data_IF_305320554396
#
_entry.id   IF_305320554396
#
_cell.length_a   1.000
_cell.length_b   1.000
_cell.length_c   1.000
_cell.angle_alpha   90.00
_cell.angle_beta   90.00
_cell.angle_gamma   90.00
#
_symmetry.space_group_name_H-M   'P 1'
#
loop_
_entity.id
_entity.type
_entity.pdbx_description
1 polymer ?
#
# COMPACT_ATOMS: atom_id res chain seq x y z
N UNK A 1 17.70 17.80 -19.14
CA UNK A 1 17.29 17.08 -18.07
C UNK A 1 16.20 17.89 -17.35
N UNK A 2 14.88 17.55 -17.64
CA UNK A 2 14.05 18.01 -16.79
C UNK A 2 13.05 17.16 -16.68
N UNK A 3 13.21 16.39 -15.57
CA UNK A 3 12.35 15.56 -14.80
C UNK A 3 11.65 16.12 -13.49
N UNK A 4 10.49 16.98 -13.81
CA UNK A 4 9.98 17.29 -12.69
C UNK A 4 8.51 17.91 -13.02
N UNK A 5 8.29 17.93 -14.33
CA UNK A 5 6.46 18.32 -14.88
C UNK A 5 5.64 17.75 -15.09
N UNK A 6 5.11 17.17 -13.76
CA UNK A 6 3.64 17.46 -13.42
C UNK A 6 3.35 17.16 -11.65
N UNK A 7 3.58 18.02 -10.82
CA UNK A 7 2.89 17.58 -9.92
C UNK A 7 1.63 16.76 -10.15
N UNK A 8 1.06 15.69 -9.30
CA UNK A 8 0.29 15.26 -9.82
C UNK A 8 -0.86 15.06 -7.90
N UNK A 9 -1.63 15.59 -7.69
CA UNK A 9 -1.90 16.23 -6.48
C UNK A 9 -2.96 14.68 -6.05
N UNK A 10 -3.60 14.03 -6.97
CA UNK A 10 -4.39 12.60 -6.37
C UNK A 10 -2.85 11.87 -6.35
N UNK A 11 -1.88 11.30 -6.87
CA UNK A 11 -1.11 10.66 -6.36
C UNK A 11 -0.56 10.77 -5.04
N UNK A 12 0.09 12.31 -5.06
CA UNK A 12 0.70 12.89 -3.77
C UNK A 12 -0.44 12.73 -2.27
N UNK A 13 -1.43 12.37 -2.51
CA UNK A 13 -2.87 12.38 -1.58
C UNK A 13 -2.79 11.17 -1.19
N UNK A 14 -2.43 10.09 -2.33
CA UNK A 14 -2.36 8.76 -2.43
C UNK A 14 -1.47 8.25 -1.76
N UNK A 15 -0.38 8.62 -2.00
CA UNK A 15 1.03 8.35 -1.55
C UNK A 15 0.87 8.70 -0.04
N UNK A 16 0.50 9.71 0.56
CA UNK A 16 0.21 10.23 1.78
C UNK A 16 -0.54 9.37 2.80
N UNK A 17 -1.62 8.94 2.32
CA UNK A 17 -3.06 8.26 2.55
C UNK A 17 -2.49 6.64 2.66
N UNK A 18 -1.43 6.28 1.78
CA UNK A 18 -1.07 4.72 2.39
C UNK A 18 0.36 4.68 3.25
N UNK A 19 0.82 5.68 3.69
CA UNK A 19 2.03 6.05 4.56
C UNK A 19 1.77 6.00 5.95
N UNK A 20 0.55 6.65 5.60
CA UNK A 20 -0.40 7.28 7.14
C UNK A 20 -1.46 5.76 7.79
N UNK A 21 -1.46 5.19 6.77
CA UNK A 21 -2.03 3.61 6.76
C UNK A 21 -1.04 2.84 7.23
N UNK A 22 -0.41 2.76 6.54
CA UNK A 22 1.17 1.88 7.11
C UNK A 22 1.97 2.30 8.50
N UNK A 23 1.79 3.31 9.08
CA UNK A 23 2.67 3.77 10.14
C UNK A 23 0.89 3.87 11.44
N UNK A 24 0.00 3.96 11.01
CA UNK A 24 -1.06 3.40 11.78
C UNK A 24 -1.19 2.04 12.26
N UNK A 25 -1.25 1.61 11.24
CA UNK A 25 -1.55 -0.23 11.53
C UNK A 25 0.03 -0.68 12.37
N UNK A 26 1.06 0.03 12.65
CA UNK A 26 2.01 -0.14 13.51
C UNK A 26 1.47 -0.05 15.10
N UNK A 27 0.85 0.87 15.40
CA UNK A 27 0.62 1.19 16.54
C UNK A 27 -0.77 1.63 17.09
N UNK A 28 -1.57 1.36 16.06
CA UNK A 28 -3.44 1.05 16.47
C UNK A 28 -3.95 -0.05 15.69
N UNK A 29 -5.27 -0.51 16.07
CA UNK A 29 -5.79 -1.27 15.36
C UNK A 29 -6.36 -1.25 14.00
N UNK A 30 -7.07 -1.71 13.27
CA UNK A 30 -7.22 -1.73 12.29
C UNK A 30 -8.50 -0.72 12.34
N UNK A 31 -9.38 -0.47 13.10
CA UNK A 31 -10.62 0.41 12.86
C UNK A 31 -10.12 1.69 13.43
N UNK A 32 -8.91 2.15 14.35
CA UNK A 32 -8.41 3.54 14.43
C UNK A 32 -8.18 3.82 13.18
N UNK A 33 -7.07 2.41 12.56
CA UNK A 33 -6.28 3.19 11.57
C UNK A 33 -6.73 3.45 10.46
N UNK A 34 -8.02 2.97 10.19
CA UNK A 34 -9.08 3.51 9.25
C UNK A 34 -10.02 4.83 9.43
N UNK A 35 -10.29 5.40 10.87
CA UNK A 35 -10.45 6.69 10.91
C UNK A 35 -9.45 7.62 11.21
N UNK A 36 -7.94 7.42 11.41
CA UNK A 36 -7.25 8.43 11.40
C UNK A 36 -7.03 8.59 9.91
N UNK A 37 -6.93 7.41 9.14
CA UNK A 37 -7.07 8.11 7.37
C UNK A 37 -7.69 8.71 6.61
N UNK A 38 -9.07 8.43 7.02
CA UNK A 38 -10.44 9.05 6.83
C UNK A 38 -10.13 10.57 7.12
N UNK A 39 -10.42 10.68 8.49
CA UNK A 39 -9.75 12.35 9.24
C UNK A 39 -8.80 12.84 8.52
N UNK A 40 -7.81 12.12 7.82
CA UNK A 40 -6.16 13.13 7.66
C UNK A 40 -6.71 13.60 6.59
N UNK A 41 -7.05 12.46 5.55
CA UNK A 41 -7.42 12.80 4.37
C UNK A 41 -9.41 13.47 3.90
N UNK A 42 -9.99 13.93 4.71
CA UNK A 42 -10.74 14.38 4.72
C UNK A 42 -12.70 13.14 4.19
N UNK A 43 -12.06 12.38 3.83
CA UNK A 43 -13.32 11.20 3.58
C UNK A 43 -14.50 11.08 4.03
N UNK A 44 -15.13 11.20 3.72
CA UNK A 44 -17.08 11.02 3.94
C UNK A 44 -17.10 9.73 4.79
N UNK A 45 -16.79 8.69 3.77
CA UNK A 45 -17.09 7.69 4.34
C UNK A 45 -15.49 7.10 5.02
N UNK A 46 -15.67 5.81 5.57
CA UNK A 46 -14.88 4.66 5.86
C UNK A 46 -14.69 4.10 5.03
N UNK A 47 -15.10 3.10 4.24
CA UNK A 47 -15.12 2.71 2.58
C UNK A 47 -13.69 3.40 2.08
N UNK A 48 -13.55 4.95 1.76
CA UNK A 48 -12.65 4.88 1.30
C UNK A 48 -11.38 4.99 1.74
N UNK A 49 -11.09 5.15 3.29
CA UNK A 49 -10.29 4.54 3.61
C UNK A 49 -9.61 3.23 3.84
N UNK A 50 -10.75 2.55 3.98
CA UNK A 50 -10.42 1.18 4.09
C UNK A 50 -9.75 0.80 3.08
N UNK A 51 -9.66 1.28 1.70
CA UNK A 51 -8.86 1.02 1.09
C UNK A 51 -7.20 1.06 0.88
N UNK A 52 -6.77 2.19 1.73
CA UNK A 52 -5.18 2.06 1.97
C UNK A 52 -5.41 1.16 2.73
N UNK A 53 -6.17 0.96 4.10
CA UNK A 53 -5.75 -0.63 4.79
C UNK A 53 -5.29 -1.77 4.03
N UNK A 54 -6.74 -2.31 3.02
CA UNK A 54 -6.26 -3.34 2.45
C UNK A 54 -5.38 -3.37 1.64
N UNK A 55 -4.70 -2.33 1.11
CA UNK A 55 -3.63 -2.21 0.01
C UNK A 55 -2.55 -2.68 0.69
N UNK A 56 -2.03 -1.76 2.24
CA UNK A 56 -1.32 -1.73 2.83
C UNK A 56 -0.90 -3.56 3.52
N UNK A 57 -1.92 -4.41 3.95
CA UNK A 57 -1.80 -5.16 3.85
C UNK A 57 -1.88 -6.74 3.22
N UNK A 58 -2.61 -6.33 1.98
CA UNK A 58 -2.51 -7.12 0.79
C UNK A 58 -1.27 -6.69 -0.12
N UNK A 59 -0.34 -6.09 -0.24
CA UNK A 59 0.65 -5.90 -0.54
C UNK A 59 1.68 -6.85 -0.51
N UNK A 60 1.97 -7.23 0.84
CA UNK A 60 3.29 -8.33 1.13
C UNK A 60 2.69 -9.53 0.46
N UNK A 61 1.42 -10.18 1.16
CA UNK A 61 0.30 -11.25 0.20
C UNK A 61 1.05 -11.41 -1.62
N UNK A 62 0.48 -10.01 -1.61
CA UNK A 62 0.34 -10.23 -3.07
C UNK A 62 2.41 -10.39 -3.69
N UNK A 63 3.35 -9.76 -3.05
CA UNK A 63 4.48 -10.08 -3.52
C UNK A 63 4.93 -11.22 -3.22
N UNK A 64 4.74 -11.92 -2.10
CA UNK A 64 4.86 -13.25 -1.88
C UNK A 64 4.18 -14.26 -3.27
N UNK A 65 3.02 -14.28 -3.35
CA UNK A 65 2.30 -14.85 -4.65
C UNK A 65 3.11 -14.72 -5.79
N UNK A 66 3.07 -13.46 -5.94
CA UNK A 66 3.91 -13.39 -7.44
C UNK A 66 4.95 -13.95 -7.35
N UNK A 67 5.60 -13.99 -6.38
CA UNK A 67 7.50 -13.99 -6.92
C UNK A 67 7.38 -16.11 -6.93
N UNK A 68 6.50 -16.33 -5.96
CA UNK A 68 6.33 -17.67 -6.38
C UNK A 68 5.73 -18.55 -7.34
N UNK A 69 4.20 -17.63 -7.62
CA UNK A 69 4.08 -17.85 -9.38
C UNK A 69 5.59 -17.81 -10.32
N UNK A 70 6.28 -16.72 -10.32
CA UNK A 70 7.30 -16.59 -11.16
C UNK A 70 8.44 -17.55 -11.16
N UNK A 71 8.81 -17.88 -9.53
CA UNK A 71 9.87 -19.04 -9.52
C UNK A 71 9.35 -20.44 -10.26
N UNK A 72 7.96 -20.37 -9.92
CA UNK A 72 7.27 -22.21 -10.53
C UNK A 72 7.20 -21.80 -11.62
N UNK A 73 7.04 -20.13 -12.64
CA UNK A 73 6.84 -20.21 -13.76
C UNK A 73 7.80 -20.61 -14.54
N UNK A 74 8.58 -19.54 -14.15
CA UNK A 74 9.82 -19.65 -15.26
C UNK A 74 10.81 -20.67 -14.64
N UNK A 75 10.97 -21.33 -13.92
CA UNK A 75 12.07 -22.51 -13.67
C UNK A 75 12.79 -21.53 -12.93
N UNK A 76 12.94 -20.59 -11.91
CA UNK A 76 13.79 -20.41 -11.54
C UNK A 76 14.86 -21.01 -10.95
N UNK A 77 16.24 -21.77 -11.74
CA UNK A 77 17.20 -22.74 -10.91
C UNK A 77 17.32 -22.38 -8.98
N UNK A 78 17.20 -23.49 -8.41
CA UNK A 78 17.88 -22.57 -7.03
C UNK A 78 19.34 -22.30 -7.37
N UNK A 79 19.93 -21.23 -6.75
CA UNK A 79 21.44 -20.94 -6.97
C UNK A 79 21.62 -22.42 -5.94
N UNK A 80 22.84 -22.54 -6.66
CA UNK A 80 23.41 -24.45 -6.01
C UNK A 80 24.65 -23.41 -4.94
N UNK A 81 24.01 -23.97 -3.41
CA UNK A 81 24.57 -23.79 -2.11
C UNK A 81 26.32 -23.56 -2.38
#
# INVERSE_FOLDING_TARGET
>A
MEMACTFKFHQTRATFGTELARLALKYANATEAISMVKEALLQRSELSALHYIRFVERTPIKIEIANEFTRSFIGAFEEKK
#
